data_IF_828189016718
#
_entry.id   IF_828189016718
#
_cell.length_a   1.000
_cell.length_b   1.000
_cell.length_c   1.000
_cell.angle_alpha   90.00
_cell.angle_beta   90.00
_cell.angle_gamma   90.00
#
_symmetry.space_group_name_H-M   'P 1'
#
loop_
_entity.id
_entity.type
_entity.pdbx_description
1 polymer ?
#
# COMPACT_ATOMS: atom_id res chain seq x y z
N UNK A 1 -5.77 19.03 2.69
CA UNK A 1 -4.83 19.42 2.15
C UNK A 1 -3.56 18.67 3.23
N UNK A 2 -3.52 18.66 4.35
CA UNK A 2 -2.61 18.23 5.28
C UNK A 2 -2.26 16.47 5.14
N UNK A 3 -3.68 16.05 5.17
CA UNK A 3 -3.30 14.44 4.92
C UNK A 3 -2.83 14.42 3.45
N UNK A 4 -2.98 14.76 3.03
CA UNK A 4 -2.36 14.59 1.05
C UNK A 4 -0.84 14.76 1.18
N UNK A 5 -0.32 15.94 1.92
CA UNK A 5 1.07 16.20 2.42
C UNK A 5 2.08 15.42 3.08
N UNK A 6 1.29 14.34 4.20
CA UNK A 6 1.35 13.46 4.88
C UNK A 6 1.41 12.20 3.96
N UNK A 7 0.72 12.26 3.50
CA UNK A 7 0.68 10.82 2.51
C UNK A 7 2.17 10.55 1.75
N UNK A 8 2.36 11.89 1.24
CA UNK A 8 3.44 12.33 0.31
C UNK A 8 4.62 12.20 0.60
N UNK A 9 4.95 12.71 1.75
CA UNK A 9 5.53 12.91 2.44
C UNK A 9 6.13 11.59 2.96
N UNK A 10 5.22 10.03 3.28
CA UNK A 10 5.46 8.80 3.73
C UNK A 10 5.81 8.22 2.83
N UNK A 11 5.12 8.22 1.28
CA UNK A 11 5.43 7.62 0.29
C UNK A 11 6.59 8.15 -0.37
N UNK A 12 7.17 9.14 0.07
CA UNK A 12 8.66 9.90 -0.70
C UNK A 12 9.67 9.01 0.73
N UNK A 13 9.52 9.50 1.26
CA UNK A 13 10.18 8.97 2.71
C UNK A 13 10.15 6.98 2.57
N UNK A 14 9.22 6.25 2.60
CA UNK A 14 8.94 4.74 2.13
C UNK A 14 9.83 4.42 0.67
N UNK A 15 9.23 5.10 -0.11
CA UNK A 15 9.99 4.73 -1.20
C UNK A 15 11.36 4.85 -1.57
N UNK A 16 12.13 6.03 -1.16
CA UNK A 16 13.13 6.23 -0.94
C UNK A 16 14.30 5.08 -0.42
N UNK A 17 13.44 4.88 1.26
CA UNK A 17 13.84 3.63 2.01
C UNK A 17 14.16 2.54 1.57
N UNK A 18 13.01 2.35 0.57
CA UNK A 18 12.35 0.77 -0.01
C UNK A 18 13.74 0.41 -1.36
N UNK A 19 14.13 1.56 -2.02
CA UNK A 19 14.58 1.35 -3.17
C UNK A 19 15.96 1.12 -2.59
N UNK A 20 16.43 1.90 -1.75
CA UNK A 20 18.14 2.04 -0.68
C UNK A 20 18.27 0.70 -0.59
N UNK A 21 17.30 -0.14 -0.04
CA UNK A 21 17.03 -1.41 0.75
C UNK A 21 16.93 -2.34 -0.30
N UNK A 22 15.99 -2.25 -1.38
CA UNK A 22 16.36 -3.03 -2.92
C UNK A 22 18.06 -2.78 -3.31
N UNK A 23 18.32 -1.83 -3.06
CA UNK A 23 20.02 -1.85 -3.64
C UNK A 23 20.94 -2.53 -3.11
N UNK A 24 20.74 -2.47 -1.90
CA UNK A 24 21.77 -3.39 -1.38
C UNK A 24 21.60 -4.56 -0.61
N UNK A 25 20.26 -5.19 -1.34
CA UNK A 25 20.11 -6.22 -0.95
C UNK A 25 20.74 -7.05 -1.38
N UNK A 26 21.43 -8.72 -0.65
CA UNK A 26 21.77 -9.75 -1.64
C UNK A 26 20.95 -10.69 -2.15
N UNK A 27 19.62 -10.63 -1.08
CA UNK A 27 18.79 -11.79 -2.10
C UNK A 27 17.09 -10.92 -2.72
N UNK A 28 16.89 -11.66 -3.19
CA UNK A 28 15.42 -11.18 -4.06
C UNK A 28 14.64 -11.31 -3.19
N UNK A 29 13.35 -10.38 -3.09
CA UNK A 29 12.75 -9.64 -2.10
C UNK A 29 11.48 -11.02 -1.94
N UNK A 30 11.08 -11.87 -2.96
CA UNK A 30 10.28 -13.31 -2.85
C UNK A 30 10.89 -14.05 -1.76
N UNK A 31 12.56 -14.35 -2.11
CA UNK A 31 13.42 -15.05 -1.36
C UNK A 31 13.36 -14.79 0.54
N UNK A 32 13.00 -13.11 0.58
CA UNK A 32 12.86 -12.64 2.01
C UNK A 32 11.95 -13.06 2.57
N UNK A 33 10.80 -12.88 1.81
CA UNK A 33 9.37 -13.08 2.14
C UNK A 33 9.07 -14.69 2.27
N UNK A 34 9.50 -15.55 1.51
CA UNK A 34 9.71 -16.96 2.26
C UNK A 34 10.46 -17.64 3.46
N UNK A 35 10.97 -16.27 3.46
CA UNK A 35 12.40 -16.36 4.63
C UNK A 35 11.10 -15.83 5.93
N UNK A 36 10.60 -14.85 5.60
CA UNK A 36 9.88 -14.71 6.82
C UNK A 36 8.99 -15.42 6.98
N UNK A 37 8.11 -15.97 5.98
CA UNK A 37 7.76 -17.24 6.07
C UNK A 37 7.50 -18.25 6.77
N UNK A 38 9.09 -18.66 6.63
CA UNK A 38 9.76 -20.30 7.36
C UNK A 38 9.68 -19.89 8.80
N UNK A 39 9.54 -19.11 9.44
CA UNK A 39 9.27 -18.64 11.00
C UNK A 39 7.95 -18.24 11.39
N UNK A 40 7.31 -19.05 12.24
CA UNK A 40 5.96 -18.61 12.76
C UNK A 40 5.79 -17.48 13.49
N UNK A 41 6.61 -16.82 14.38
CA UNK A 41 6.66 -15.38 14.74
C UNK A 41 6.62 -14.15 13.66
N UNK A 42 7.53 -14.33 12.37
CA UNK A 42 7.79 -13.77 11.44
C UNK A 42 6.31 -13.57 10.56
N UNK A 43 5.76 -15.02 10.17
CA UNK A 43 5.21 -15.23 9.49
C UNK A 43 3.61 -14.63 9.91
N UNK A 44 3.42 -14.59 11.30
CA UNK A 44 2.40 -13.98 11.86
C UNK A 44 2.18 -12.79 11.30
N UNK A 45 3.15 -11.89 11.33
CA UNK A 45 3.46 -10.64 10.65
C UNK A 45 3.27 -10.02 9.53
N UNK A 46 3.56 -11.05 8.23
CA UNK A 46 3.39 -10.92 7.06
C UNK A 46 2.26 -11.41 6.55
N UNK A 47 1.42 -12.55 7.33
CA UNK A 47 -0.46 -12.67 7.18
C UNK A 47 -1.14 -11.58 7.94
N UNK A 48 -0.41 -10.37 8.51
CA UNK A 48 -1.23 -9.44 9.21
C UNK A 48 -1.20 -8.55 8.45
N UNK A 49 -0.10 -7.80 7.83
CA UNK A 49 0.21 -7.15 6.67
C UNK A 49 -0.30 -7.07 5.57
N UNK A 50 -0.63 -8.09 5.10
CA UNK A 50 -1.10 -8.69 3.68
C UNK A 50 -2.63 -8.61 4.13
N UNK A 51 -3.25 -9.33 5.20
CA UNK A 51 -4.75 -8.59 5.67
C UNK A 51 -5.24 -7.66 5.23
N UNK A 52 -3.99 -6.76 6.25
CA UNK A 52 -4.50 -5.20 6.02
C UNK A 52 -4.25 -4.91 4.77
N UNK A 53 -3.20 -5.27 4.13
CA UNK A 53 -3.70 -4.38 2.55
C UNK A 53 -4.49 -4.74 1.85
N UNK A 54 -5.04 -6.48 2.45
CA UNK A 54 -6.35 -6.64 1.19
C UNK A 54 -7.53 -5.67 1.85
N UNK A 55 -7.57 -5.43 2.90
CA UNK A 55 -8.67 -4.71 3.80
C UNK A 55 -8.33 -3.13 2.90
N UNK A 56 -7.44 -2.31 3.08
CA UNK A 56 -7.09 -1.43 2.13
C UNK A 56 -7.22 -1.09 0.82
N UNK A 57 -7.21 -2.42 -0.23
CA UNK A 57 -7.71 -2.65 -0.98
C UNK A 57 -9.26 -2.74 -1.24
N UNK A 58 -9.93 -3.23 -0.25
CA UNK A 58 -11.57 -2.97 -0.48
C UNK A 58 -11.47 -1.88 0.07
N UNK A 59 -10.88 -1.03 0.65
CA UNK A 59 -11.58 0.34 0.84
C UNK A 59 -11.39 1.25 -0.26
N UNK A 60 -9.91 0.90 -0.45
CA UNK A 60 -10.44 1.83 -2.12
C UNK A 60 -10.64 1.65 -3.17
N UNK A 61 -11.25 0.42 -3.29
CA UNK A 61 -12.60 -0.14 -4.65
C UNK A 61 -13.64 0.80 -3.97
N UNK A 62 -14.22 0.35 -2.59
CA UNK A 62 -15.49 1.03 -2.13
C UNK A 62 -15.36 2.64 -2.37
N UNK A 63 -14.78 3.31 -1.69
CA UNK A 63 -14.14 5.03 -2.37
C UNK A 63 -14.31 5.19 -3.47
N UNK A 64 -13.28 4.58 -4.74
CA UNK A 64 -13.24 4.91 -5.97
C UNK A 64 -15.03 4.27 -6.82
N UNK A 65 -15.59 3.54 -6.20
CA UNK A 65 -17.18 3.15 -6.79
C UNK A 65 -17.87 4.54 -6.04
N UNK A 66 -17.60 4.66 -5.22
CA UNK A 66 -18.56 5.93 -4.14
C UNK A 66 -18.08 6.74 -5.15
N UNK A 67 -17.23 7.52 -5.55
CA UNK A 67 -16.97 8.72 -6.36
C UNK A 67 -17.16 8.58 -7.84
N UNK A 68 -17.84 7.35 -8.59
CA UNK A 68 -17.98 6.89 -10.01
C UNK A 68 -16.65 6.88 -10.79
N UNK A 69 -15.77 6.67 -9.83
CA UNK A 69 -14.66 6.14 -10.35
C UNK A 69 -14.81 4.38 -11.13
N UNK A 70 -14.14 4.52 -12.68
CA UNK A 70 -13.78 3.40 -13.28
C UNK A 70 -13.00 2.50 -12.51
N UNK A 71 -13.21 1.26 -12.37
CA UNK A 71 -12.27 0.19 -11.38
C UNK A 71 -11.10 0.08 -12.87
N UNK A 72 -10.84 -0.20 -13.76
CA UNK A 72 -9.50 0.40 -14.28
C UNK A 72 -8.24 1.33 -13.87
N UNK A 73 -9.19 2.02 -13.26
CA UNK A 73 -8.38 3.26 -12.37
C UNK A 73 -7.66 2.90 -11.71
N UNK A 74 -7.96 2.02 -10.19
CA UNK A 74 -7.51 1.28 -9.85
C UNK A 74 -6.61 0.29 -9.45
N UNK A 75 -6.26 -0.43 -11.15
CA UNK A 75 -5.48 -1.37 -10.81
C UNK A 75 -4.09 -1.26 -10.80
N UNK A 76 -3.35 0.12 -11.25
CA UNK A 76 -2.45 0.33 -10.77
C UNK A 76 -1.18 0.55 -8.88
N UNK A 77 -2.60 0.86 -7.98
CA UNK A 77 -2.75 0.96 -6.70
C UNK A 77 -3.02 -0.28 -6.05
N UNK A 78 -3.45 -1.37 -7.21
CA UNK A 78 -3.62 -2.59 -6.69
C UNK A 78 -2.12 -3.58 -6.51
N UNK A 79 -2.20 -3.19 -7.97
CA UNK A 79 -0.60 -3.91 -8.18
C UNK A 79 0.29 -3.34 -7.59
N UNK A 80 0.70 -2.44 -6.92
CA UNK A 80 1.69 -1.72 -6.23
C UNK A 80 1.57 -2.48 -4.66
N UNK A 81 0.14 -2.11 -3.96
CA UNK A 81 -0.06 -2.70 -2.60
C UNK A 81 0.08 -4.60 -2.76
N UNK A 82 0.23 -4.73 -4.01
CA UNK A 82 0.19 -6.20 -3.64
C UNK A 82 2.41 -6.71 -3.34
N UNK A 83 2.90 -5.56 -3.97
CA UNK A 83 4.15 -5.54 -4.10
C UNK A 83 4.94 -5.28 -2.49
N UNK A 84 4.54 -3.99 -2.28
CA UNK A 84 5.06 -3.02 -1.57
C UNK A 84 3.48 -2.86 -0.58
N UNK A 85 2.65 -3.65 -0.39
CA UNK A 85 1.75 -3.12 1.07
C UNK A 85 1.72 -1.47 0.75
N UNK A 86 2.06 -0.93 1.55
CA UNK A 86 1.45 0.27 1.84
C UNK A 86 1.80 1.56 0.81
N UNK A 87 2.80 1.23 -0.20
CA UNK A 87 3.07 1.96 -1.07
C UNK A 87 1.45 2.34 -1.91
N UNK A 88 0.72 1.40 -2.49
CA UNK A 88 -0.16 1.65 -2.83
C UNK A 88 -1.50 2.13 -2.51
N UNK A 89 -1.76 2.13 -1.37
CA UNK A 89 -2.74 3.45 -0.10
C UNK A 89 -2.33 4.54 -0.09
N UNK A 90 -1.07 4.61 0.32
CA UNK A 90 -0.19 5.70 0.08
C UNK A 90 -0.13 6.55 -1.32
N UNK A 91 -0.20 6.18 -2.28
CA UNK A 91 -0.15 6.70 -3.80
C UNK A 91 -1.79 7.11 -3.91
N UNK A 92 -2.69 6.18 -3.23
CA UNK A 92 -3.98 6.45 -3.39
C UNK A 92 -4.46 7.77 -2.78
N UNK A 93 -3.92 7.95 -1.66
CA UNK A 93 -4.25 9.25 -1.03
C UNK A 93 -3.61 9.78 -1.36
N UNK A 94 -2.44 10.37 -1.92
CA UNK A 94 -1.65 11.38 -2.57
C UNK A 94 -2.85 11.97 -3.74
N UNK A 95 -3.19 10.67 -4.89
CA UNK A 95 -3.50 11.74 -5.88
C UNK A 95 -5.04 11.67 -5.72
N UNK A 96 -5.76 10.68 -5.06
CA UNK A 96 -7.43 10.75 -4.52
C UNK A 96 -8.05 12.00 -3.32
N UNK A 97 -7.08 11.60 -2.66
CA UNK A 97 -7.42 12.31 -0.87
C UNK A 97 -8.45 11.31 -0.38
N UNK A 98 -8.34 11.77 0.89
CA UNK A 98 -9.66 10.86 1.55
C UNK A 98 -11.10 11.83 1.11
N UNK A 99 -12.14 11.03 0.50
CA UNK A 99 -13.04 11.89 0.79
C UNK A 99 -13.78 12.63 1.86
N UNK A 100 -13.37 13.71 1.85
CA UNK A 100 -14.75 14.02 2.93
C UNK A 100 -16.14 13.64 2.73
N UNK A 101 -16.61 12.67 3.57
CA UNK A 101 -17.69 12.45 3.61
C UNK A 101 -18.41 13.57 3.55
N UNK A 102 -19.60 13.34 2.60
CA UNK A 102 -20.98 14.25 2.97
C UNK A 102 -21.44 14.29 4.31
N UNK A 103 -20.82 15.45 5.04
CA UNK A 103 -21.95 15.75 6.07
C UNK A 103 -23.59 15.86 5.58
N UNK A 104 -23.85 14.54 6.23
CA UNK A 104 -25.48 15.25 6.24
C UNK A 104 -25.88 16.55 6.85
#
# INVERSE_FOLDING_TARGET
>A
MGLRICALALLVLFSLYTGWTMLIAEQSLVAFGLQLLSRPDTAQVVIDLYLMAGLACVWMVRDNRARGGKGMSLLPYLMLTAVFVSAGPLLYLVNRGVARGRQP
#
